data_IF_311507926435
#
_entry.id   IF_311507926435
#
_cell.length_a   1.000
_cell.length_b   1.000
_cell.length_c   1.000
_cell.angle_alpha   90.00
_cell.angle_beta   90.00
_cell.angle_gamma   90.00
#
_symmetry.space_group_name_H-M   'P 1'
#
loop_
_entity.id
_entity.type
_entity.pdbx_description
1 polymer ?
#
# COMPACT_ATOMS: atom_id res chain seq x y z
N UNK A 1 -24.61 20.14 8.40
CA UNK A 1 -24.13 18.70 8.31
C UNK A 1 -22.99 19.05 8.56
N UNK A 2 -21.92 18.84 9.52
CA UNK A 2 -20.50 18.57 9.36
C UNK A 2 -19.75 17.99 8.05
N UNK A 3 -18.76 18.59 7.33
CA UNK A 3 -18.55 17.72 6.04
C UNK A 3 -17.62 16.41 6.84
N UNK A 4 -18.00 15.16 6.18
CA UNK A 4 -17.38 13.92 6.26
C UNK A 4 -15.62 14.00 6.21
N UNK A 5 -14.69 14.22 7.19
CA UNK A 5 -13.20 13.69 6.69
C UNK A 5 -12.71 13.00 5.71
N UNK A 6 -12.02 13.10 4.04
CA UNK A 6 -11.68 12.44 3.69
C UNK A 6 -9.99 12.79 2.92
N UNK A 7 -9.19 12.99 3.98
CA UNK A 7 -7.70 12.96 3.56
C UNK A 7 -7.96 12.79 4.95
N UNK A 8 -6.99 11.47 5.05
CA UNK A 8 -6.01 11.15 6.64
C UNK A 8 -4.88 11.63 6.46
N UNK A 9 -3.79 11.15 7.76
CA UNK A 9 -2.72 11.85 8.55
C UNK A 9 -1.99 9.92 8.84
N UNK A 10 -1.57 10.03 9.38
CA UNK A 10 -0.90 8.64 10.29
C UNK A 10 -1.92 8.77 11.28
N UNK A 11 -2.14 9.60 12.34
CA UNK A 11 -2.58 9.31 13.43
C UNK A 11 -4.02 8.98 12.90
N UNK A 12 -4.61 9.92 11.68
CA UNK A 12 -6.01 9.44 11.68
C UNK A 12 -6.06 7.86 11.51
N UNK A 13 -5.53 7.46 10.47
CA UNK A 13 -5.31 6.22 10.36
C UNK A 13 -4.70 5.10 11.79
N UNK A 14 -4.08 5.49 12.31
CA UNK A 14 -4.27 4.67 13.89
C UNK A 14 -5.12 4.52 14.39
N UNK A 15 -5.76 5.57 14.86
CA UNK A 15 -7.38 5.90 15.16
C UNK A 15 -8.59 4.87 14.60
N UNK A 16 -8.54 5.03 13.09
CA UNK A 16 -9.08 4.25 12.54
C UNK A 16 -9.53 3.12 12.82
N UNK A 17 -7.89 2.70 12.39
CA UNK A 17 -7.55 0.92 12.23
C UNK A 17 -8.15 0.55 13.84
N UNK A 18 -7.65 1.30 14.83
CA UNK A 18 -7.93 1.10 16.19
C UNK A 18 -9.50 1.12 16.67
N UNK A 19 -10.48 1.96 16.11
CA UNK A 19 -11.42 1.73 16.19
C UNK A 19 -12.47 0.46 15.12
N UNK A 20 -11.54 0.61 13.92
CA UNK A 20 -11.98 -0.66 13.17
C UNK A 20 -12.16 -2.17 13.84
N UNK A 21 -10.98 -2.14 14.45
CA UNK A 21 -10.23 -3.73 15.29
C UNK A 21 -11.04 -4.01 16.24
N UNK A 22 -11.91 -2.92 16.82
CA UNK A 22 -13.12 -3.18 18.20
C UNK A 22 -13.98 -3.47 17.05
N UNK A 23 -14.89 -2.81 16.54
CA UNK A 23 -15.79 -2.84 15.45
C UNK A 23 -15.73 -4.76 14.99
N UNK A 24 -14.68 -4.88 14.69
CA UNK A 24 -14.60 -6.92 13.93
C UNK A 24 -14.28 -7.16 15.34
N UNK A 25 -14.22 -6.69 16.37
CA UNK A 25 -14.33 -7.55 17.76
C UNK A 25 -15.76 -7.78 18.22
N UNK A 26 -16.79 -7.88 17.40
CA UNK A 26 -18.29 -7.96 18.13
C UNK A 26 -18.83 -8.75 16.58
N UNK A 27 -18.10 -8.97 15.86
CA UNK A 27 -18.16 -9.88 14.89
C UNK A 27 -18.02 -11.59 15.06
N UNK A 28 -18.97 -12.67 15.46
CA UNK A 28 -18.77 -13.97 15.67
C UNK A 28 -17.68 -14.22 14.66
N UNK A 29 -17.52 -14.38 13.43
CA UNK A 29 -17.03 -14.64 12.33
C UNK A 29 -15.80 -13.97 12.38
N UNK A 30 -15.41 -12.69 12.56
CA UNK A 30 -14.75 -12.33 12.39
C UNK A 30 -13.76 -12.65 13.59
N UNK A 31 -13.94 -12.73 14.35
CA UNK A 31 -13.18 -13.19 15.84
C UNK A 31 -12.46 -14.32 15.86
N UNK A 32 -13.64 -15.42 15.26
CA UNK A 32 -12.83 -16.89 15.03
C UNK A 32 -12.28 -17.14 13.98
N UNK A 33 -11.93 -16.76 13.09
CA UNK A 33 -10.68 -16.72 11.95
C UNK A 33 -9.32 -15.27 12.38
N UNK A 34 -9.22 -14.59 13.33
CA UNK A 34 -8.78 -13.75 13.49
C UNK A 34 -7.34 -13.83 13.64
N UNK A 35 -6.51 -13.14 13.23
CA UNK A 35 -6.16 -11.67 12.80
C UNK A 35 -6.62 -11.98 11.64
N UNK A 36 -7.99 -11.28 11.08
CA UNK A 36 -7.59 -11.01 9.28
C UNK A 36 -6.55 -10.20 8.80
N UNK A 37 -5.82 -10.80 8.43
CA UNK A 37 -4.63 -10.06 7.42
C UNK A 37 -5.27 -9.35 6.17
N UNK A 38 -4.70 -8.03 6.38
CA UNK A 38 -5.04 -7.16 4.85
C UNK A 38 -3.11 -6.86 4.36
N UNK A 39 -3.33 -6.65 2.70
CA UNK A 39 -2.17 -5.73 2.60
C UNK A 39 -2.32 -4.96 2.13
N UNK A 40 -1.73 -3.59 2.09
CA UNK A 40 -1.86 -2.77 1.58
C UNK A 40 -0.80 -1.93 1.17
N UNK A 41 -0.70 -0.50 -0.09
CA UNK A 41 0.10 0.30 -0.64
C UNK A 41 -0.14 1.33 -0.92
N UNK A 42 -0.02 2.05 -1.75
CA UNK A 42 -0.03 3.47 -2.09
C UNK A 42 0.04 3.95 -1.14
N UNK A 43 -0.48 5.22 -0.80
CA UNK A 43 -0.48 6.77 0.01
C UNK A 43 -0.85 6.35 1.41
N UNK A 44 -1.34 5.00 1.53
CA UNK A 44 -1.34 4.44 3.34
C UNK A 44 -0.06 4.34 3.67
N UNK A 45 0.75 3.20 2.74
CA UNK A 45 2.42 3.03 2.83
C UNK A 45 3.13 4.40 2.91
N UNK A 46 2.67 4.91 2.12
CA UNK A 46 3.73 6.22 1.92
C UNK A 46 3.94 7.11 3.23
N UNK A 47 2.24 7.39 3.96
CA UNK A 47 1.95 8.43 5.40
C UNK A 47 2.60 7.51 6.50
N UNK A 48 2.23 5.92 6.36
CA UNK A 48 2.52 5.66 7.71
C UNK A 48 3.56 4.88 7.84
N UNK A 49 4.25 4.27 6.52
CA UNK A 49 5.81 3.87 7.21
C UNK A 49 6.55 4.70 6.77
N UNK A 50 6.68 5.38 5.09
CA UNK A 50 7.54 6.25 4.23
C UNK A 50 7.91 7.19 5.15
N UNK A 51 6.47 7.69 6.01
CA UNK A 51 6.55 9.35 6.30
C UNK A 51 6.94 10.77 5.24
N UNK A 52 6.91 10.35 4.10
CA UNK A 52 7.11 10.86 2.79
C UNK A 52 5.92 11.78 2.36
N UNK A 53 4.40 11.58 3.33
CA UNK A 53 3.64 12.40 2.94
C UNK A 53 3.05 12.80 4.10
N UNK A 54 2.41 13.77 4.29
CA UNK A 54 1.46 14.30 5.03
C UNK A 54 0.06 13.82 5.15
N UNK A 55 -0.36 13.09 4.32
CA UNK A 55 -1.66 12.33 4.36
C UNK A 55 -1.76 12.00 3.24
N UNK A 56 -3.46 10.98 2.93
CA UNK A 56 -3.31 10.57 1.88
C UNK A 56 -4.92 10.29 2.16
N UNK A 57 -5.73 10.05 0.93
CA UNK A 57 -7.32 10.27 0.97
C UNK A 57 -8.27 8.57 1.17
N UNK A 58 -7.24 7.43 1.52
CA UNK A 58 -7.72 5.70 1.98
C UNK A 58 -6.70 5.23 2.14
N UNK A 59 -7.07 3.62 2.76
CA UNK A 59 -6.59 2.75 2.26
C UNK A 59 -7.11 1.64 1.73
N UNK A 60 -6.05 1.33 0.47
CA UNK A 60 -6.32 0.37 -0.26
C UNK A 60 -6.06 -0.88 -0.11
N UNK A 61 -6.55 -1.66 0.08
CA UNK A 61 -6.15 -3.11 0.47
C UNK A 61 -6.35 -4.40 -0.30
N UNK A 62 -5.65 -5.55 -0.13
CA UNK A 62 -6.43 -6.85 -1.20
C UNK A 62 -6.04 -7.61 0.45
N UNK A 63 -7.42 -8.21 0.42
CA UNK A 63 -7.75 -9.19 1.34
C UNK A 63 -7.42 -10.60 1.13
N UNK A 64 -6.68 -11.62 2.39
CA UNK A 64 -5.90 -12.86 1.89
C UNK A 64 -6.98 -13.56 1.07
N UNK A 65 -5.88 -14.25 0.01
CA UNK A 65 -6.77 -14.69 -0.77
C UNK A 65 -7.54 -16.24 0.02
N UNK A 66 -7.19 -16.54 1.16
CA UNK A 66 -8.36 -17.77 1.21
C UNK A 66 -9.66 -17.16 1.79
N UNK A 67 -9.61 -16.25 2.12
CA UNK A 67 -10.93 -15.34 2.09
C UNK A 67 -11.72 -14.17 1.47
N UNK A 68 -11.25 -14.36 0.05
CA UNK A 68 -10.70 -12.97 -1.24
C UNK A 68 -12.58 -13.29 -2.03
N UNK A 69 -12.75 -14.41 -1.58
CA UNK A 69 -14.20 -15.22 -2.36
C UNK A 69 -15.54 -15.71 -1.07
N UNK A 70 -15.03 -15.59 0.51
CA UNK A 70 -15.71 -15.28 1.32
C UNK A 70 -16.71 -14.43 1.64
N UNK A 71 -17.68 -15.29 1.79
CA UNK A 71 -19.38 -13.72 2.35
C UNK A 71 -19.36 -13.36 3.68
N UNK A 72 -19.08 -14.94 4.27
CA UNK A 72 -18.75 -14.71 5.61
C UNK A 72 -17.92 -13.85 6.49
N UNK A 73 -16.72 -13.70 5.30
CA UNK A 73 -15.67 -13.20 5.81
C UNK A 73 -15.94 -11.80 5.79
N UNK A 74 -16.18 -11.36 4.31
CA UNK A 74 -16.11 -10.53 3.12
C UNK A 74 -17.20 -9.05 3.92
N UNK A 75 -18.45 -9.59 3.94
CA UNK A 75 -19.43 -8.88 4.39
C UNK A 75 -19.42 -8.48 5.49
N UNK A 76 -19.04 -8.67 7.23
CA UNK A 76 -18.85 -8.83 8.32
C UNK A 76 -17.72 -7.76 8.23
N UNK A 77 -16.48 -7.96 7.36
CA UNK A 77 -15.17 -6.87 7.35
C UNK A 77 -15.88 -5.38 6.99
N UNK A 78 -16.79 -5.55 6.14
CA UNK A 78 -16.88 -4.72 5.30
C UNK A 78 -17.73 -3.61 6.24
N UNK A 79 -18.97 -4.18 6.63
CA UNK A 79 -19.98 -3.43 7.69
C UNK A 79 -18.91 -3.19 9.04
N UNK A 80 -17.89 -3.66 9.62
CA UNK A 80 -17.16 -3.04 10.21
C UNK A 80 -16.45 -1.70 10.15
N UNK A 81 -15.96 -2.00 8.90
CA UNK A 81 -15.45 -0.52 8.21
C UNK A 81 -16.49 0.72 8.02
N UNK A 82 -17.36 0.17 7.73
CA UNK A 82 -18.67 1.11 7.84
C UNK A 82 -19.05 1.99 9.15
N UNK A 83 -19.22 0.81 9.90
CA UNK A 83 -19.52 1.30 11.27
C UNK A 83 -18.46 1.94 12.68
N UNK A 84 -16.56 1.72 11.45
CA UNK A 84 -15.85 2.45 11.94
C UNK A 84 -15.83 4.16 11.22
N UNK A 85 -16.16 4.13 10.38
CA UNK A 85 -16.21 5.23 9.73
C UNK A 85 -16.66 6.40 9.94
N UNK A 86 -18.23 5.96 10.20
CA UNK A 86 -19.71 7.08 10.88
C UNK A 86 -19.32 7.45 12.62
N UNK A 87 -18.65 6.40 13.14
CA UNK A 87 -17.94 6.64 14.39
C UNK A 87 -17.37 7.51 14.65
N UNK A 88 -16.71 7.64 13.71
CA UNK A 88 -15.57 8.83 13.39
C UNK A 88 -15.66 9.79 12.61
N UNK A 89 -16.92 9.94 12.24
CA UNK A 89 -17.33 10.88 11.12
C UNK A 89 -16.01 11.01 9.75
N UNK A 90 -15.46 9.57 8.96
CA UNK A 90 -14.62 9.16 7.89
C UNK A 90 -16.04 9.37 7.01
N UNK A 91 -15.41 9.72 5.82
CA UNK A 91 -16.25 8.71 4.09
C UNK A 91 -16.19 7.42 4.61
N UNK A 92 -17.14 6.36 4.14
CA UNK A 92 -17.57 5.43 4.04
C UNK A 92 -16.53 4.20 3.57
N UNK A 93 -15.65 5.12 2.42
CA UNK A 93 -15.19 4.24 1.83
C UNK A 93 -13.18 4.47 2.16
N UNK A 94 -13.17 5.15 3.54
CA UNK A 94 -11.80 5.33 3.84
C UNK A 94 -10.73 3.86 4.00
N UNK A 95 -11.54 2.82 3.84
CA UNK A 95 -10.93 1.42 3.65
C UNK A 95 -11.50 0.69 2.72
N UNK A 96 -10.64 0.31 1.27
CA UNK A 96 -11.92 -0.24 0.57
C UNK A 96 -10.42 -1.26 -0.55
N UNK A 97 -11.16 -2.45 -1.32
CA UNK A 97 -10.43 -3.55 -2.11
C UNK A 97 -10.41 -2.97 -3.19
N UNK A 98 -10.03 -1.92 -3.32
CA UNK A 98 -9.36 -1.48 -4.83
C UNK A 98 -8.26 -2.22 -5.50
N UNK A 99 -7.57 -2.51 -4.33
CA UNK A 99 -6.78 -3.33 -4.98
C UNK A 99 -6.50 -4.55 -5.85
N UNK A 100 -7.62 -4.92 -5.46
CA UNK A 100 -8.10 -6.49 -6.03
C UNK A 100 -8.25 -6.33 -7.10
N UNK A 101 -8.54 -5.04 -8.34
CA UNK A 101 -8.92 -4.55 -9.33
C UNK A 101 -7.74 -4.99 -10.40
N UNK A 102 -6.47 -4.33 -9.46
CA UNK A 102 -5.05 -4.14 -10.05
C UNK A 102 -3.82 -5.33 -9.67
N UNK A 103 -5.09 -6.52 -8.96
CA UNK A 103 -4.03 -7.72 -8.90
C UNK A 103 -5.40 -8.85 -9.71
N UNK A 104 -4.60 -9.26 -10.69
CA UNK A 104 -5.04 -11.10 -10.88
C UNK A 104 -4.98 -12.15 -10.07
N UNK A 105 -6.49 -12.38 -9.95
CA UNK A 105 -6.47 -13.72 -9.33
C UNK A 105 -5.29 -14.53 -8.54
N UNK A 106 -4.59 -15.24 -9.71
CA UNK A 106 -3.50 -16.08 -10.01
C UNK A 106 -2.77 -15.77 -8.97
N UNK A 107 -1.88 -14.37 -8.82
CA UNK A 107 -0.94 -13.64 -8.27
C UNK A 107 -1.05 -12.68 -6.88
N UNK A 108 -2.80 -13.26 -6.22
CA UNK A 108 -2.69 -12.76 -4.51
C UNK A 108 -1.96 -13.26 -4.10
N UNK A 109 -1.87 -14.80 -3.89
CA UNK A 109 -1.34 -15.74 -3.52
C UNK A 109 0.29 -15.49 -2.91
N UNK A 110 0.71 -15.47 -4.44
CA UNK A 110 1.93 -14.52 -3.99
C UNK A 110 2.64 -13.74 -3.59
N UNK A 111 1.63 -12.59 -3.85
CA UNK A 111 1.82 -11.26 -3.03
C UNK A 111 1.92 -11.56 -1.29
N UNK A 112 0.72 -11.88 -0.90
CA UNK A 112 0.71 -12.18 0.11
C UNK A 112 1.88 -12.91 0.92
N UNK A 113 2.27 -14.28 0.31
CA UNK A 113 3.37 -14.68 0.57
C UNK A 113 4.95 -13.70 0.98
N UNK A 114 4.83 -13.03 -0.41
CA UNK A 114 5.89 -12.07 -0.63
C UNK A 114 5.79 -11.23 0.83
N UNK A 115 4.48 -10.62 1.05
CA UNK A 115 4.36 -9.43 2.08
C UNK A 115 4.72 -10.33 3.50
N UNK A 116 4.22 -11.35 3.63
CA UNK A 116 4.61 -12.14 4.84
C UNK A 116 6.44 -12.21 5.10
N UNK A 117 6.42 -12.92 4.51
CA UNK A 117 8.18 -12.30 3.92
C UNK A 117 9.14 -11.33 4.04
N UNK A 118 8.59 -10.39 3.99
CA UNK A 118 8.95 -9.03 3.97
C UNK A 118 8.59 -8.35 5.23
N UNK A 119 7.60 -9.11 5.73
CA UNK A 119 6.94 -9.10 7.38
C UNK A 119 7.25 -7.11 7.74
N UNK A 120 6.79 -5.77 6.73
CA UNK A 120 6.71 -4.97 7.24
C UNK A 120 4.91 -4.51 7.63
N UNK A 121 4.94 -4.68 8.97
CA UNK A 121 3.42 -3.86 9.82
C UNK A 121 2.99 -2.44 9.61
N UNK A 122 2.38 -2.61 9.11
CA UNK A 122 1.70 -1.33 8.84
C UNK A 122 1.14 -1.15 10.14
N UNK A 123 0.03 -1.98 10.71
CA UNK A 123 -0.55 -1.21 11.59
C UNK A 123 -0.89 -3.44 12.03
N UNK A 124 -0.99 -3.32 13.36
CA UNK A 124 -1.56 -4.72 13.94
C UNK A 124 -2.36 -4.19 15.60
N UNK A 125 -3.39 -4.91 15.15
CA UNK A 125 -4.03 -5.37 16.30
C UNK A 125 -4.42 -6.51 16.90
N UNK A 126 -5.72 -6.88 17.70
CA UNK A 126 -6.13 -7.94 17.90
C UNK A 126 -6.96 -9.16 16.74
N UNK A 127 -7.49 -8.10 15.87
CA UNK A 127 -8.64 -8.87 14.97
C UNK A 127 -8.20 -8.35 13.86
N UNK A 128 -7.33 -7.53 13.60
CA UNK A 128 -6.98 -7.11 12.14
C UNK A 128 -5.19 -7.06 12.09
N UNK A 129 -4.76 -7.51 10.83
CA UNK A 129 -3.18 -6.79 10.84
C UNK A 129 -3.09 -6.35 9.40
N UNK A 130 -2.50 -5.57 9.70
CA UNK A 130 -2.40 -4.76 8.21
C UNK A 130 -0.64 -4.34 7.92
N UNK A 131 -0.51 -5.40 6.56
CA UNK A 131 1.01 -5.47 6.20
C UNK A 131 1.24 -4.68 5.06
N UNK A 132 2.37 -4.40 4.64
CA UNK A 132 2.68 -3.99 3.65
C UNK A 132 2.91 -4.71 2.48
N UNK A 133 2.63 -4.51 1.34
CA UNK A 133 2.98 -5.14 0.10
C UNK A 133 4.04 -5.48 -0.19
N UNK A 134 4.57 -6.10 -1.03
CA UNK A 134 6.21 -6.37 -1.28
C UNK A 134 6.87 -5.04 -2.11
N UNK A 135 7.29 -4.17 -1.44
CA UNK A 135 8.04 -2.91 -1.94
C UNK A 135 8.54 -2.81 -3.25
N UNK A 136 9.20 -3.98 -3.56
CA UNK A 136 9.25 -4.25 -5.04
C UNK A 136 8.02 -3.95 -6.37
N UNK A 137 7.05 -4.90 -5.46
CA UNK A 137 6.08 -4.84 -6.58
C UNK A 137 5.11 -3.16 -6.47
N UNK A 138 5.27 -2.54 -4.84
CA UNK A 138 4.86 -1.28 -4.82
C UNK A 138 5.17 -0.33 -5.69
N UNK A 139 7.39 -0.79 -6.02
CA UNK A 139 8.07 0.36 -6.70
C UNK A 139 7.46 -0.34 -8.43
N UNK A 140 7.43 -1.22 -8.60
CA UNK A 140 7.07 -1.74 -10.47
C UNK A 140 5.93 -0.94 -10.62
N UNK A 141 4.83 -0.82 -9.93
CA UNK A 141 3.99 -0.19 -10.26
C UNK A 141 3.90 1.28 -10.43
N UNK A 142 4.50 2.02 -9.54
CA UNK A 142 4.63 2.91 -9.81
C UNK A 142 6.06 3.66 -10.34
N UNK A 143 6.99 2.94 -10.77
CA UNK A 143 7.84 3.38 -11.96
C UNK A 143 6.88 3.17 -13.52
N UNK A 144 6.23 2.21 -13.59
CA UNK A 144 5.43 2.35 -15.09
C UNK A 144 4.21 3.13 -14.70
N UNK A 145 3.24 3.59 -13.86
CA UNK A 145 2.54 4.95 -13.68
C UNK A 145 3.52 5.85 -14.01
N UNK A 146 4.38 6.09 -13.83
CA UNK A 146 5.32 7.58 -14.14
C UNK A 146 5.48 7.43 -15.38
N UNK A 147 6.33 5.88 -16.41
CA UNK A 147 7.10 5.83 -17.57
C UNK A 147 5.82 5.81 -18.06
N UNK A 148 3.96 5.71 -18.16
CA UNK A 148 3.15 5.48 -19.11
C UNK A 148 2.47 6.77 -19.23
N UNK A 149 2.34 7.65 -17.71
CA UNK A 149 1.63 9.17 -17.80
C UNK A 149 2.54 10.02 -17.41
N UNK A 150 3.12 10.83 -18.11
CA UNK A 150 3.60 12.01 -18.15
C UNK A 150 2.81 12.78 -17.48
N UNK A 151 1.75 13.29 -17.69
CA UNK A 151 1.05 14.59 -17.32
C UNK A 151 0.01 13.82 -16.26
N UNK A 152 0.13 12.54 -15.82
CA UNK A 152 -0.87 12.65 -14.39
C UNK A 152 -1.06 13.25 -13.28
N UNK A 153 -2.14 13.64 -12.51
CA UNK A 153 -1.72 14.88 -11.46
C UNK A 153 -1.03 13.79 -10.08
N UNK A 154 -1.17 12.83 -10.15
CA UNK A 154 0.00 12.16 -9.02
C UNK A 154 1.28 11.93 -9.39
N UNK A 155 1.69 12.31 -10.42
CA UNK A 155 3.41 12.32 -10.74
C UNK A 155 4.08 12.72 -9.42
N UNK A 156 3.88 13.89 -9.53
CA UNK A 156 4.81 14.25 -8.42
C UNK A 156 5.28 13.50 -7.31
N UNK A 157 3.55 12.94 -7.12
CA UNK A 157 3.66 12.27 -5.23
C UNK A 157 3.85 10.73 -5.22
N UNK A 158 4.00 10.35 -6.64
CA UNK A 158 4.43 8.85 -7.48
C UNK A 158 6.11 8.78 -7.57
N UNK A 159 6.87 10.08 -7.41
CA UNK A 159 8.12 9.88 -7.99
C UNK A 159 8.46 10.55 -6.19
N UNK A 160 8.11 11.05 -5.58
CA UNK A 160 8.44 11.34 -3.68
C UNK A 160 8.07 9.50 -3.70
N UNK A 161 7.20 9.12 -3.49
CA UNK A 161 7.06 7.34 -3.43
C UNK A 161 8.26 6.33 -3.76
N UNK A 162 8.64 6.46 -4.86
CA UNK A 162 9.44 5.89 -5.50
C UNK A 162 11.03 6.41 -5.07
N UNK A 163 10.90 7.88 -4.75
CA UNK A 163 12.56 8.09 -3.92
C UNK A 163 12.43 7.45 -2.97
N UNK A 164 11.33 7.70 -2.02
CA UNK A 164 11.33 6.64 -0.67
C UNK A 164 11.80 5.51 -0.51
N UNK A 165 11.02 4.54 -1.56
CA UNK A 165 10.69 3.25 -1.53
C UNK A 165 12.42 2.61 -1.85
N UNK A 166 12.55 3.40 -2.73
CA UNK A 166 14.40 3.03 -3.43
C UNK A 166 15.18 3.21 -2.07
N UNK A 167 15.23 4.39 -1.63
CA UNK A 167 16.05 4.84 -0.17
C UNK A 167 15.97 3.56 0.22
N UNK A 168 14.75 3.65 1.44
CA UNK A 168 14.64 1.83 1.91
C UNK A 168 15.34 1.03 1.41
N UNK A 169 15.19 0.51 -0.02
CA UNK A 169 15.73 -0.80 -0.34
C UNK A 169 16.98 -0.54 -0.41
N UNK A 170 17.72 0.40 -1.10
CA UNK A 170 18.85 0.56 -1.08
C UNK A 170 19.99 0.60 0.34
N UNK A 171 18.92 1.42 1.39
CA UNK A 171 19.88 0.93 3.00
C UNK A 171 19.64 -0.22 3.33
N UNK A 172 18.38 -1.70 3.04
CA UNK A 172 18.53 -2.84 2.81
C UNK A 172 19.53 -3.64 1.89
N UNK A 173 20.09 -3.28 1.22
CA UNK A 173 20.85 -3.96 0.17
C UNK A 173 22.51 -3.05 0.85
N UNK A 174 22.35 -2.06 1.51
CA UNK A 174 23.84 -2.03 2.02
C UNK A 174 24.43 -1.15 1.41
N UNK A 175 23.99 -0.58 -0.14
CA UNK A 175 24.27 0.35 -1.36
C UNK A 175 23.74 -0.07 -2.27
N UNK A 176 23.99 0.83 -3.44
CA UNK A 176 23.05 1.04 -4.78
C UNK A 176 22.26 -0.04 -5.51
N UNK A 177 21.46 0.05 -5.59
CA UNK A 177 20.81 -1.19 -5.97
C UNK A 177 21.03 -1.84 -8.02
N UNK A 178 21.24 -2.61 -8.26
CA UNK A 178 20.61 -3.29 -9.75
C UNK A 178 20.00 -2.39 -10.54
N UNK A 179 20.35 -1.31 -11.65
CA UNK A 179 19.55 -0.43 -12.62
C UNK A 179 18.38 -1.21 -12.92
N UNK A 180 19.42 -1.89 -14.00
CA UNK A 180 18.36 -3.29 -14.84
C UNK A 180 17.36 -4.31 -13.95
N UNK A 181 17.57 -4.52 -12.64
CA UNK A 181 16.78 -5.30 -12.33
C UNK A 181 15.34 -4.82 -12.00
N UNK A 182 15.38 -3.03 -11.25
CA UNK A 182 14.69 -2.57 -10.46
C UNK A 182 13.72 -2.04 -11.99
N UNK A 183 14.38 -1.79 -13.09
CA UNK A 183 13.25 -1.57 -14.32
C UNK A 183 12.61 -2.74 -14.99
N UNK A 184 13.56 -3.87 -14.44
CA UNK A 184 12.50 -4.92 -15.57
C UNK A 184 11.83 -6.19 -13.98
N UNK A 185 11.33 -5.35 -13.04
CA UNK A 185 10.52 -5.94 -11.89
C UNK A 185 9.49 -6.38 -12.78
N UNK A 186 8.68 -7.48 -12.28
CA UNK A 186 7.54 -7.49 -13.26
C UNK A 186 7.18 -8.88 -12.11
N UNK A 187 6.71 -8.48 -10.58
CA UNK A 187 5.85 -9.33 -10.00
C UNK A 187 4.53 -10.37 -10.55
N UNK A 188 3.57 -8.83 -10.84
CA UNK A 188 2.27 -8.83 -11.11
C UNK A 188 1.82 -8.34 -12.45
N UNK A 189 2.85 -8.29 -13.20
CA UNK A 189 2.50 -6.81 -14.51
C UNK A 189 2.56 -8.02 -15.61
N UNK A 190 2.08 -7.64 -16.85
CA UNK A 190 1.94 -7.84 -18.40
C UNK A 190 2.53 -6.47 -19.29
N UNK A 191 2.30 -5.07 -18.33
CA UNK A 191 2.79 -4.21 -19.06
C UNK A 191 4.23 -4.08 -19.10
N UNK A 192 4.81 -2.92 -20.28
CA UNK A 192 6.61 -2.79 -20.85
C UNK A 192 7.00 -2.38 -19.72
N UNK A 193 8.03 -2.60 -19.99
CA UNK A 193 9.23 -2.12 -18.38
C UNK A 193 9.07 -0.71 -18.77
N UNK A 194 9.89 0.73 -17.79
CA UNK A 194 10.19 1.81 -17.67
C UNK A 194 10.66 1.56 -19.11
N UNK A 195 11.18 2.82 -19.56
CA UNK A 195 12.79 3.25 -20.62
C UNK A 195 13.84 3.53 -19.89
N UNK A 196 14.66 3.64 -20.70
CA UNK A 196 15.56 4.85 -19.62
C UNK A 196 15.68 5.81 -19.28
N UNK A 197 15.42 6.38 -19.85
CA UNK A 197 14.94 7.33 -19.79
C UNK A 197 14.11 7.93 -18.39
N UNK A 198 13.40 7.43 -18.34
CA UNK A 198 12.06 6.91 -16.63
C UNK A 198 13.66 6.72 -15.87
N UNK A 199 14.51 5.48 -15.97
CA UNK A 199 15.15 5.38 -15.04
C UNK A 199 16.45 6.88 -14.63
N UNK A 200 16.74 7.13 -15.96
CA UNK A 200 17.55 8.54 -15.77
C UNK A 200 17.14 9.62 -14.90
N UNK A 201 15.62 10.00 -15.15
CA UNK A 201 14.83 10.83 -14.11
C UNK A 201 14.43 10.49 -13.04
N UNK A 202 14.46 9.49 -12.51
CA UNK A 202 14.17 8.79 -11.39
C UNK A 202 15.48 8.81 -10.56
N UNK A 203 16.98 8.32 -11.12
CA UNK A 203 18.29 8.45 -10.59
C UNK A 203 18.65 9.76 -10.73
N UNK A 204 18.52 10.75 -11.35
CA UNK A 204 18.15 12.20 -10.72
C UNK A 204 17.67 12.92 -9.58
N UNK A 205 16.66 12.71 -9.60
CA UNK A 205 15.94 13.00 -8.95
C UNK A 205 16.10 12.71 -7.24
N UNK A 206 16.52 11.05 -7.08
CA UNK A 206 17.19 10.79 -6.21
C UNK A 206 18.15 11.22 -5.70
N UNK A 207 19.24 11.30 -6.39
CA UNK A 207 20.52 12.17 -6.07
C UNK A 207 20.71 13.78 -5.40
N UNK A 208 19.25 14.27 -6.19
CA UNK A 208 18.90 15.52 -5.52
C UNK A 208 18.49 15.43 -4.13
N UNK A 209 17.48 15.05 -4.15
CA UNK A 209 17.30 14.46 -2.47
C UNK A 209 17.58 13.92 -1.33
N UNK A 210 18.78 13.10 -2.22
CA UNK A 210 20.16 12.28 -1.38
C UNK A 210 21.28 12.33 -1.12
N UNK A 211 21.60 13.26 -2.10
CA UNK A 211 22.91 13.11 -2.27
C UNK A 211 24.01 12.36 -2.60
N UNK A 212 23.25 11.71 -3.14
CA UNK A 212 23.97 9.90 -3.46
C UNK A 212 23.21 8.85 -4.53
N UNK A 213 24.23 8.32 -4.90
CA UNK A 213 23.71 7.18 -6.29
C UNK A 213 22.90 6.19 -5.48
N UNK A 214 21.28 6.09 -6.45
CA UNK A 214 20.51 5.04 -6.37
C UNK A 214 21.38 3.80 -6.81
N UNK A 215 21.97 3.99 -8.13
CA UNK A 215 22.16 2.73 -9.10
C UNK A 215 23.29 2.50 -9.46
N UNK A 216 24.05 1.59 -9.21
CA UNK A 216 24.84 1.02 -10.10
C UNK A 216 24.83 0.43 -11.38
#
# INVERSE_FOLDING_TARGET
MEREKDRFGAEDFKQGLAVLDNEMGKDDWLVAFAPITLISTGGFLATNFFRNRESTGDIDYLLDPQWAHDNEIKKPLQNAITRAARRLGFIDDWVNEELAFFVPDQFRQLLFEKAEEQNIVLWEGRYLRVLAVPLEWALERKLRRIHHSKRHAKRGSDIADVLAILHHLRRQNGGPLNREYIRTLNICSFETAPDDATMVEIATAYRQQYDNDVFF
#
